data_IF_348109459129
#
_entry.id   IF_348109459129
#
_cell.length_a   1.000
_cell.length_b   1.000
_cell.length_c   1.000
_cell.angle_alpha   90.00
_cell.angle_beta   90.00
_cell.angle_gamma   90.00
#
_symmetry.space_group_name_H-M   'P 1'
#
loop_
_entity.id
_entity.type
_entity.pdbx_description
1 polymer ?
#
# COMPACT_ATOMS: atom_id res chain seq x y z
N UNK A 1 -56.41 25.28 52.48
CA UNK A 1 -55.38 25.54 52.82
C UNK A 1 -54.46 24.46 51.99
N UNK A 2 -53.78 25.05 50.84
CA UNK A 2 -52.93 24.12 50.19
C UNK A 2 -51.71 23.19 50.11
N UNK A 3 -51.58 22.23 49.78
CA UNK A 3 -50.20 21.88 49.34
C UNK A 3 -50.08 20.17 48.55
N UNK A 4 -50.27 20.26 47.34
CA UNK A 4 -49.33 20.14 46.67
C UNK A 4 -48.53 19.22 45.89
N UNK A 5 -48.91 18.50 44.54
CA UNK A 5 -48.78 17.96 43.52
C UNK A 5 -47.36 18.32 43.24
N UNK A 6 -46.36 17.04 43.47
CA UNK A 6 -44.92 16.77 42.79
C UNK A 6 -44.88 16.23 41.88
N UNK A 7 -44.75 16.12 40.80
CA UNK A 7 -44.99 15.54 39.74
C UNK A 7 -43.12 15.17 39.50
N UNK A 8 -42.86 14.13 39.33
CA UNK A 8 -41.21 13.77 38.95
C UNK A 8 -41.16 13.72 37.44
N UNK A 9 -40.89 14.56 36.50
CA UNK A 9 -40.71 14.25 35.35
C UNK A 9 -38.72 14.43 35.05
N UNK A 10 -38.43 13.52 34.24
CA UNK A 10 -37.07 13.12 33.49
C UNK A 10 -35.76 13.22 33.48
N UNK A 11 -34.95 12.18 33.66
CA UNK A 11 -33.74 12.47 33.73
C UNK A 11 -32.85 11.81 33.24
N UNK A 12 -33.65 11.06 31.80
CA UNK A 12 -32.73 10.04 31.02
C UNK A 12 -31.79 10.58 30.19
N UNK A 13 -30.56 10.85 30.89
CA UNK A 13 -28.94 10.90 30.66
C UNK A 13 -28.43 10.14 29.43
N UNK A 14 -29.33 9.41 28.30
CA UNK A 14 -28.36 9.29 27.28
C UNK A 14 -27.43 10.39 26.53
N UNK A 15 -25.89 9.54 27.51
CA UNK A 15 -25.09 10.60 26.65
C UNK A 15 -24.66 10.34 25.72
N UNK A 16 -25.62 10.31 24.61
CA UNK A 16 -24.80 10.72 23.17
C UNK A 16 -23.49 10.96 23.60
N UNK A 17 -22.43 9.57 23.42
CA UNK A 17 -21.29 10.39 23.04
C UNK A 17 -21.19 10.43 21.54
N UNK A 18 -20.80 11.90 21.35
CA UNK A 18 -20.46 12.42 20.16
C UNK A 18 -19.00 11.61 19.81
N UNK A 19 -19.02 11.15 18.96
CA UNK A 19 -18.12 10.31 18.58
C UNK A 19 -17.36 11.50 17.64
N UNK A 20 -16.17 12.14 18.03
CA UNK A 20 -15.52 13.25 17.62
C UNK A 20 -15.15 12.60 15.99
N UNK A 21 -15.41 13.72 15.30
CA UNK A 21 -15.44 13.39 13.73
C UNK A 21 -13.80 13.82 13.50
N UNK A 22 -13.05 12.60 13.27
CA UNK A 22 -11.97 12.30 13.57
C UNK A 22 -11.87 13.08 11.99
N UNK A 23 -10.96 14.62 12.27
CA UNK A 23 -10.69 15.30 11.04
C UNK A 23 -10.01 15.00 9.63
N UNK A 24 -10.65 14.90 8.67
CA UNK A 24 -10.59 14.27 7.54
C UNK A 24 -9.02 15.03 6.93
N UNK A 25 -8.02 14.43 6.52
CA UNK A 25 -6.68 15.13 5.85
C UNK A 25 -7.04 15.50 4.68
N UNK A 26 -7.18 16.72 4.62
CA UNK A 26 -7.43 17.09 3.20
C UNK A 26 -6.31 18.93 2.80
N UNK A 27 -6.33 19.10 1.49
CA UNK A 27 -5.95 19.65 0.99
C UNK A 27 -4.37 19.92 1.22
N UNK A 28 -3.48 20.85 0.74
CA UNK A 28 -1.91 21.31 1.14
C UNK A 28 -1.12 20.64 2.39
N UNK A 29 -1.98 20.58 3.29
CA UNK A 29 -1.48 19.92 4.84
C UNK A 29 -2.07 18.66 4.96
N UNK A 30 -2.61 17.81 3.84
CA UNK A 30 -2.56 16.00 3.61
C UNK A 30 -1.58 15.85 4.23
N UNK A 31 -0.01 15.73 3.70
CA UNK A 31 0.48 15.23 4.07
C UNK A 31 1.30 14.98 5.35
N UNK A 32 0.76 15.83 5.96
CA UNK A 32 1.99 16.26 7.46
C UNK A 32 0.02 15.74 8.45
N UNK A 33 -1.04 15.88 7.85
CA UNK A 33 -2.04 15.28 9.00
C UNK A 33 -1.96 13.64 8.47
N UNK A 34 -1.80 12.84 7.50
CA UNK A 34 -1.44 11.49 7.31
C UNK A 34 -0.45 10.95 8.21
N UNK A 35 0.41 11.63 8.24
CA UNK A 35 1.60 11.11 9.51
C UNK A 35 1.79 11.00 10.28
N UNK A 36 0.89 11.98 10.27
CA UNK A 36 0.22 11.84 12.65
C UNK A 36 -0.57 11.33 12.47
N UNK A 37 -1.57 10.75 11.60
CA UNK A 37 -2.40 9.68 11.68
C UNK A 37 -1.67 8.40 11.66
N UNK A 38 -0.96 8.22 11.05
CA UNK A 38 0.18 7.14 10.58
C UNK A 38 0.62 6.76 12.43
N UNK A 39 1.11 8.09 12.78
CA UNK A 39 2.35 7.76 13.63
C UNK A 39 0.92 7.37 15.26
N UNK A 40 0.48 7.95 15.00
CA UNK A 40 -0.81 7.87 16.24
C UNK A 40 -1.60 6.36 16.08
N UNK A 41 -1.86 5.96 15.19
CA UNK A 41 -1.79 4.42 14.92
C UNK A 41 -0.81 3.44 15.70
N UNK A 42 0.72 4.13 15.66
CA UNK A 42 1.56 3.68 16.27
C UNK A 42 1.54 3.40 18.35
N UNK A 43 0.88 4.74 18.51
CA UNK A 43 0.66 4.50 20.01
C UNK A 43 0.69 3.88 20.59
N UNK A 44 -0.38 2.56 20.16
CA UNK A 44 -0.77 1.61 21.44
C UNK A 44 0.38 0.67 20.94
N UNK A 45 1.59 0.86 20.34
CA UNK A 45 2.91 -0.65 20.12
C UNK A 45 3.71 -0.01 21.40
N UNK A 46 4.47 -1.31 22.13
CA UNK A 46 5.37 -1.35 22.82
C UNK A 46 6.66 -0.50 22.42
N UNK A 47 7.42 0.42 23.08
CA UNK A 47 8.70 1.05 22.57
C UNK A 47 9.78 0.18 21.53
N UNK A 48 9.97 -0.92 21.98
CA UNK A 48 10.83 -1.52 21.16
C UNK A 48 9.95 -2.05 19.34
N UNK A 49 8.78 -2.18 18.97
CA UNK A 49 7.61 -2.31 17.76
C UNK A 49 7.78 -0.81 17.37
N UNK A 50 7.71 0.19 18.18
CA UNK A 50 7.45 1.87 17.83
C UNK A 50 9.17 1.52 17.00
N UNK A 51 10.50 1.80 18.21
CA UNK A 51 11.60 1.99 17.18
C UNK A 51 12.00 1.25 16.34
N UNK A 52 11.74 0.23 16.20
CA UNK A 52 11.86 -0.90 14.95
C UNK A 52 11.17 0.15 13.48
N UNK A 53 9.79 0.62 13.71
CA UNK A 53 9.22 1.53 12.75
C UNK A 53 9.55 2.93 12.18
N UNK A 54 10.00 3.29 13.71
CA UNK A 54 10.57 4.48 13.46
C UNK A 54 11.31 4.97 11.99
N UNK A 55 12.67 3.78 11.69
CA UNK A 55 13.19 4.40 10.08
C UNK A 55 12.37 4.53 9.08
N UNK A 56 11.07 3.66 9.51
CA UNK A 56 10.34 2.73 7.69
C UNK A 56 9.56 4.40 7.73
N UNK A 57 9.24 5.18 8.92
CA UNK A 57 8.27 5.91 8.98
C UNK A 57 8.84 7.22 8.53
N UNK A 58 10.29 7.78 8.79
CA UNK A 58 11.20 8.96 8.59
C UNK A 58 11.41 8.44 7.19
N UNK A 59 11.96 7.37 6.49
CA UNK A 59 11.97 7.47 5.38
C UNK A 59 11.01 7.44 4.71
N UNK A 60 9.95 7.80 4.85
CA UNK A 60 8.13 7.78 3.92
C UNK A 60 8.06 9.10 3.96
N UNK A 61 8.33 9.63 5.28
CA UNK A 61 8.13 11.00 5.51
C UNK A 61 8.91 11.81 4.33
N UNK A 62 10.07 11.40 4.32
CA UNK A 62 11.25 12.25 3.32
C UNK A 62 11.08 11.89 1.71
N UNK A 63 10.23 11.05 1.67
CA UNK A 63 9.86 10.58 0.27
C UNK A 63 8.77 11.76 -0.20
N UNK A 64 7.85 12.13 0.83
CA UNK A 64 7.16 13.35 0.35
C UNK A 64 8.01 14.42 0.30
N UNK A 65 9.13 14.96 -0.18
CA UNK A 65 9.75 15.89 -0.65
C UNK A 65 10.13 17.29 0.26
N UNK A 66 9.25 17.38 1.50
CA UNK A 66 9.10 18.42 2.29
C UNK A 66 10.26 18.65 3.45
N UNK A 67 11.53 18.99 3.27
CA UNK A 67 11.94 19.32 4.33
C UNK A 67 12.04 19.51 5.74
N UNK A 68 11.01 20.99 6.01
CA UNK A 68 10.33 21.39 7.00
C UNK A 68 9.12 19.99 8.10
N UNK A 69 8.90 19.31 7.22
CA UNK A 69 7.79 17.74 7.44
C UNK A 69 9.26 17.23 7.85
N UNK A 70 10.08 16.96 7.30
CA UNK A 70 11.15 15.74 7.59
C UNK A 70 11.91 16.19 9.14
N UNK A 71 12.31 17.60 9.14
CA UNK A 71 12.72 18.10 9.96
C UNK A 71 12.03 17.62 11.47
N UNK A 72 10.68 18.30 11.54
CA UNK A 72 9.94 18.51 12.06
C UNK A 72 9.98 17.20 13.19
N UNK A 73 9.61 15.39 12.14
CA UNK A 73 9.78 14.46 12.38
C UNK A 73 10.72 14.05 13.15
N UNK A 74 12.11 14.42 12.68
CA UNK A 74 13.37 14.30 12.95
C UNK A 74 13.31 14.64 14.25
N UNK A 75 13.60 15.87 14.72
CA UNK A 75 13.20 16.40 15.95
C UNK A 75 11.96 15.72 16.99
N UNK A 76 10.95 15.40 16.52
CA UNK A 76 9.42 14.90 17.29
C UNK A 76 10.63 13.48 18.10
N UNK A 77 10.90 12.42 16.93
CA UNK A 77 11.56 11.37 16.81
C UNK A 77 12.59 11.48 17.50
N UNK A 78 14.14 12.22 17.58
CA UNK A 78 15.20 12.40 18.42
C UNK A 78 15.85 11.24 17.25
N UNK A 79 15.69 11.29 15.96
CA UNK A 79 16.31 10.32 15.02
C UNK A 79 16.68 10.78 13.59
N UNK A 80 17.32 10.57 12.85
CA UNK A 80 17.33 11.16 11.89
C UNK A 80 16.89 10.17 10.38
N UNK A 81 16.20 10.77 9.35
CA UNK A 81 16.00 9.69 8.35
C UNK A 81 17.26 9.17 7.71
N UNK A 82 17.43 7.48 7.96
CA UNK A 82 18.55 6.92 7.20
C UNK A 82 18.07 6.96 5.86
N UNK A 83 18.89 7.03 4.55
CA UNK A 83 18.70 6.37 3.63
C UNK A 83 19.10 5.81 3.41
N UNK A 84 18.29 4.43 3.24
CA UNK A 84 18.69 2.88 2.55
C UNK A 84 18.60 3.41 1.34
N UNK A 85 20.63 2.76 0.98
CA UNK A 85 20.92 2.93 -0.64
C UNK A 85 19.78 2.08 -1.46
N UNK A 86 19.34 1.74 -2.28
CA UNK A 86 18.46 1.34 -3.44
C UNK A 86 18.87 0.05 -2.64
N UNK A 87 18.18 -1.21 -2.54
CA UNK A 87 18.85 -2.33 -2.69
C UNK A 87 18.69 -2.54 -4.14
N UNK A 88 19.99 -3.54 -4.04
CA UNK A 88 20.60 -4.19 -5.39
C UNK A 88 18.77 -4.82 -6.16
N UNK A 89 18.33 -4.37 -7.30
CA UNK A 89 17.26 -5.04 -7.93
C UNK A 89 17.52 -6.25 -8.77
N UNK A 90 17.51 -7.34 -7.65
CA UNK A 90 17.88 -8.34 -9.09
C UNK A 90 16.86 -8.90 -9.64
N UNK A 91 15.73 -8.39 -9.30
CA UNK A 91 14.39 -8.92 -10.04
C UNK A 91 13.92 -8.02 -11.56
N UNK A 92 14.94 -6.71 -11.74
CA UNK A 92 15.86 -6.25 -12.80
C UNK A 92 16.69 -6.54 -13.24
N UNK A 93 17.45 -6.64 -13.00
CA UNK A 93 18.81 -7.58 -13.50
C UNK A 93 18.52 -8.86 -14.22
N UNK A 94 17.82 -9.69 -13.44
CA UNK A 94 16.79 -11.03 -14.17
C UNK A 94 16.48 -10.41 -15.47
N UNK A 95 15.72 -9.89 -15.27
CA UNK A 95 14.19 -9.58 -16.58
C UNK A 95 15.01 -9.04 -17.73
N UNK A 96 16.62 -8.10 -17.11
CA UNK A 96 17.26 -7.78 -18.57
C UNK A 96 17.76 -8.84 -19.18
N UNK A 97 18.61 -9.73 -18.48
CA UNK A 97 19.19 -11.22 -18.68
C UNK A 97 18.69 -11.66 -19.76
N UNK A 98 16.88 -11.85 -19.35
CA UNK A 98 16.57 -12.96 -20.31
C UNK A 98 15.92 -12.36 -21.15
N UNK A 99 15.19 -10.97 -21.09
CA UNK A 99 15.57 -9.71 -22.02
C UNK A 99 16.44 -9.65 -23.79
N UNK A 100 17.99 -10.22 -22.94
CA UNK A 100 19.04 -9.80 -23.92
C UNK A 100 19.48 -11.10 -24.25
N UNK A 101 19.26 -12.15 -23.17
CA UNK A 101 19.19 -13.83 -24.08
C UNK A 101 18.50 -13.61 -25.77
N UNK A 102 17.15 -13.32 -25.05
CA UNK A 102 16.09 -14.36 -26.03
C UNK A 102 15.09 -13.46 -26.13
N UNK A 103 15.22 -12.03 -26.34
CA UNK A 103 14.19 -10.94 -26.62
C UNK A 103 12.87 -11.20 -25.83
N UNK A 104 11.71 -10.31 -25.62
CA UNK A 104 11.09 -10.22 -25.63
C UNK A 104 9.96 -11.17 -25.55
N UNK A 105 9.49 -12.31 -26.70
CA UNK A 105 9.14 -13.04 -27.08
C UNK A 105 9.72 -14.46 -26.44
N UNK A 106 11.05 -14.13 -26.07
CA UNK A 106 11.33 -15.13 -24.87
C UNK A 106 11.16 -15.11 -23.81
N UNK A 107 11.34 -13.73 -23.47
CA UNK A 107 10.58 -13.48 -22.29
C UNK A 107 9.63 -14.33 -21.33
N UNK A 108 8.47 -14.04 -22.54
CA UNK A 108 7.27 -14.51 -22.31
C UNK A 108 7.07 -15.63 -22.59
N UNK A 109 7.71 -16.42 -23.01
CA UNK A 109 7.62 -17.81 -22.95
C UNK A 109 8.24 -18.25 -21.54
N UNK A 110 9.72 -18.35 -21.71
CA UNK A 110 9.74 -18.64 -20.86
C UNK A 110 9.52 -18.50 -19.19
N UNK A 111 9.06 -17.14 -18.89
CA UNK A 111 7.75 -17.26 -17.91
C UNK A 111 6.81 -18.05 -17.78
N UNK A 112 6.06 -18.43 -18.90
CA UNK A 112 4.99 -19.26 -18.97
C UNK A 112 5.21 -20.69 -18.63
N UNK A 113 6.61 -20.88 -19.21
CA UNK A 113 7.21 -22.69 -18.84
C UNK A 113 7.90 -22.53 -17.29
N UNK A 114 7.55 -21.34 -16.62
CA UNK A 114 7.97 -21.40 -15.24
C UNK A 114 9.88 -21.80 -15.55
N UNK A 115 9.86 -21.69 -16.25
CA UNK A 115 11.86 -22.07 -16.35
C UNK A 115 12.82 -20.62 -15.83
N UNK A 116 14.12 -21.25 -15.53
CA UNK A 116 14.82 -20.04 -14.48
C UNK A 116 14.60 -18.84 -15.19
N UNK A 117 14.88 -18.05 -14.90
CA UNK A 117 14.69 -17.27 -13.63
C UNK A 117 13.37 -17.48 -12.64
N UNK A 118 12.32 -17.24 -13.97
CA UNK A 118 11.08 -17.42 -13.41
C UNK A 118 10.31 -18.85 -12.45
N UNK A 119 11.48 -19.65 -12.17
CA UNK A 119 10.76 -20.66 -11.45
C UNK A 119 10.63 -20.59 -9.91
N UNK A 120 11.52 -18.82 -9.19
CA UNK A 120 11.20 -18.35 -8.32
C UNK A 120 10.76 -16.70 -7.96
N UNK A 121 9.83 -16.33 -7.58
CA UNK A 121 9.65 -15.03 -7.95
C UNK A 121 9.23 -14.59 -9.30
N UNK A 122 8.53 -15.21 -9.81
CA UNK A 122 7.92 -15.14 -11.28
C UNK A 122 7.09 -13.88 -11.26
N UNK A 123 6.58 -13.65 -10.64
CA UNK A 123 5.45 -12.01 -10.70
C UNK A 123 6.29 -11.03 -10.65
N UNK A 124 7.30 -10.99 -9.61
CA UNK A 124 8.33 -9.84 -9.38
C UNK A 124 9.20 -9.34 -10.81
N UNK A 125 9.81 -10.57 -11.09
CA UNK A 125 10.23 -10.80 -12.83
C UNK A 125 9.79 -10.50 -13.88
N UNK A 126 8.43 -10.68 -13.83
CA UNK A 126 7.31 -10.19 -14.62
C UNK A 126 6.99 -8.91 -14.65
N UNK A 127 7.03 -7.92 -13.03
CA UNK A 127 6.93 -7.16 -12.84
C UNK A 127 8.23 -5.75 -13.80
N UNK A 128 9.01 -6.50 -13.33
CA UNK A 128 10.09 -6.00 -13.60
C UNK A 128 10.65 -5.48 -15.03
N UNK A 129 10.23 -7.02 -15.35
CA UNK A 129 9.98 -7.10 -17.45
C UNK A 129 8.52 -5.68 -17.92
N UNK A 130 7.64 -5.30 -17.22
CA UNK A 130 6.88 -4.85 -17.50
C UNK A 130 7.14 -3.47 -17.39
N UNK A 131 8.21 -3.03 -16.33
CA UNK A 131 8.78 -1.75 -16.33
C UNK A 131 9.80 -1.41 -17.49
N UNK A 132 10.57 -2.49 -18.01
CA UNK A 132 11.83 -2.48 -18.84
C UNK A 132 10.87 -2.25 -20.06
N UNK A 133 9.45 -2.77 -20.63
CA UNK A 133 9.08 -2.76 -21.67
C UNK A 133 9.84 -1.65 -22.76
N UNK A 134 9.86 -1.79 -24.03
CA UNK A 134 10.21 -0.54 -24.55
C UNK A 134 9.16 0.51 -25.26
N UNK A 135 8.02 -0.08 -25.31
CA UNK A 135 6.50 0.10 -25.97
C UNK A 135 5.53 0.13 -25.25
N UNK A 136 4.85 0.23 -25.64
CA UNK A 136 3.02 0.25 -24.48
C UNK A 136 2.44 -1.04 -25.43
N UNK A 137 3.07 -1.16 -26.35
CA UNK A 137 2.36 -2.70 -26.73
C UNK A 137 3.22 -4.09 -26.18
N UNK A 138 4.51 -3.72 -25.71
CA UNK A 138 4.93 -4.46 -25.34
C UNK A 138 4.64 -5.00 -23.88
N UNK A 139 4.37 -3.49 -23.10
CA UNK A 139 3.93 -3.50 -21.57
C UNK A 139 2.65 -4.03 -21.65
N UNK A 140 1.19 -3.71 -22.41
CA UNK A 140 0.08 -4.07 -22.41
C UNK A 140 -0.10 -5.69 -22.61
N UNK A 141 0.95 -6.51 -23.42
CA UNK A 141 1.46 -7.61 -23.73
C UNK A 141 1.56 -8.45 -22.26
N UNK A 142 2.79 -7.75 -21.85
CA UNK A 142 3.34 -8.51 -20.53
C UNK A 142 2.66 -8.46 -19.48
N UNK A 143 1.79 -7.46 -19.24
CA UNK A 143 0.64 -7.22 -18.22
C UNK A 143 0.10 -7.82 -18.36
N UNK A 144 -0.88 -8.26 -19.53
CA UNK A 144 -2.09 -9.55 -20.22
C UNK A 144 -1.32 -10.66 -20.01
N UNK A 145 -0.44 -10.90 -19.95
CA UNK A 145 0.63 -12.75 -19.65
C UNK A 145 0.23 -13.03 -18.44
N UNK A 146 0.95 -12.00 -17.57
CA UNK A 146 1.32 -11.76 -16.20
C UNK A 146 -0.74 -12.06 -15.23
N UNK A 147 -1.41 -11.38 -16.58
CA UNK A 147 -2.96 -12.07 -15.72
C UNK A 147 -3.83 -13.09 -16.04
N UNK A 148 -3.05 -13.55 -17.16
CA UNK A 148 -3.03 -15.10 -17.61
C UNK A 148 -2.82 -16.07 -16.56
N UNK A 149 -1.65 -15.87 -16.14
CA UNK A 149 -0.64 -16.43 -15.59
C UNK A 149 -1.44 -17.18 -14.02
N UNK A 150 -1.82 -15.78 -13.62
CA UNK A 150 -2.68 -15.36 -12.20
C UNK A 150 -3.88 -16.39 -12.13
N UNK A 151 -4.48 -16.63 -13.74
CA UNK A 151 -5.35 -17.55 -13.41
C UNK A 151 -5.38 -19.11 -13.69
N UNK A 152 -3.95 -19.23 -14.11
CA UNK A 152 -4.22 -20.84 -14.78
C UNK A 152 -3.72 -21.74 -13.29
N UNK A 153 -4.72 -22.39 -13.11
CA UNK A 153 -4.61 -23.28 -11.94
C UNK A 153 -3.43 -24.32 -12.47
N UNK A 154 -2.34 -24.69 -11.64
CA UNK A 154 -1.57 -25.63 -12.12
C UNK A 154 -2.27 -26.86 -11.60
N UNK A 155 -2.27 -27.77 -12.06
CA UNK A 155 -2.73 -28.91 -11.81
C UNK A 155 -1.76 -30.14 -11.04
N UNK A 156 -0.60 -29.16 -10.13
CA UNK A 156 -0.08 -30.14 -8.79
C UNK A 156 -1.04 -29.57 -7.93
N UNK A 157 -2.50 -30.62 -7.48
CA UNK A 157 -2.88 -29.99 -6.43
C UNK A 157 -2.52 -29.70 -5.34
N UNK A 158 -2.07 -28.40 -4.77
CA UNK A 158 -1.51 -28.86 -3.80
C UNK A 158 -1.66 -26.67 -3.09
N UNK A 159 -1.60 -26.53 -2.08
CA UNK A 159 -1.43 -24.79 -1.48
C UNK A 159 -0.76 -23.70 -2.03
N UNK A 160 0.26 -24.33 -3.54
CA UNK A 160 0.77 -23.24 -4.20
C UNK A 160 0.33 -21.87 -5.23
N UNK A 161 -0.71 -23.12 -5.69
CA UNK A 161 -0.86 -21.90 -6.84
C UNK A 161 -1.82 -20.66 -6.50
N UNK A 162 -2.93 -20.73 -5.11
CA UNK A 162 -2.98 -19.72 -4.90
C UNK A 162 -2.23 -18.67 -4.04
N UNK A 163 -1.11 -19.12 -3.45
CA UNK A 163 0.32 -17.79 -3.02
C UNK A 163 0.25 -17.20 -4.57
N UNK A 164 1.10 -17.82 -5.53
CA UNK A 164 1.40 -17.32 -6.84
C UNK A 164 0.56 -16.49 -7.36
N UNK A 165 -0.56 -16.78 -7.10
CA UNK A 165 -1.89 -15.85 -7.44
C UNK A 165 -1.85 -15.15 -7.19
N UNK A 166 -1.87 -14.83 -5.58
CA UNK A 166 -2.00 -14.05 -4.92
C UNK A 166 -0.82 -12.56 -4.93
N UNK A 167 0.50 -13.03 -5.18
CA UNK A 167 1.66 -12.29 -5.99
C UNK A 167 1.53 -11.77 -6.87
N UNK A 168 1.27 -12.55 -8.30
CA UNK A 168 0.76 -11.37 -9.20
C UNK A 168 -0.64 -10.66 -9.09
N UNK A 169 -1.87 -10.50 -8.02
CA UNK A 169 -2.46 -9.92 -7.90
C UNK A 169 -1.10 -8.55 -7.35
N UNK A 170 -0.93 -8.47 -6.37
CA UNK A 170 0.30 -7.54 -5.50
C UNK A 170 0.81 -6.65 -6.68
N UNK A 171 1.58 -7.51 -7.58
CA UNK A 171 2.67 -7.05 -8.56
C UNK A 171 1.65 -6.32 -9.53
N UNK A 172 0.49 -6.59 -10.19
CA UNK A 172 0.10 -6.07 -11.37
C UNK A 172 -0.91 -4.96 -10.45
N UNK A 173 -1.46 -4.83 -9.25
CA UNK A 173 -1.97 -3.51 -8.62
C UNK A 173 -0.76 -2.77 -8.44
N UNK A 174 0.33 -3.12 -8.18
CA UNK A 174 1.15 -1.70 -7.74
C UNK A 174 1.78 -1.73 -9.31
N UNK A 175 1.71 -2.21 -10.53
CA UNK A 175 1.99 -1.83 -11.35
C UNK A 175 0.51 -0.47 -12.43
N UNK A 176 -0.37 -1.20 -11.88
CA UNK A 176 -1.57 -0.36 -12.57
C UNK A 176 -1.62 0.71 -11.23
N UNK A 177 -1.42 0.95 -10.21
CA UNK A 177 -1.33 2.06 -9.41
C UNK A 177 -0.02 2.99 -10.17
N UNK A 178 1.26 2.44 -10.76
CA UNK A 178 1.57 2.93 -11.04
C UNK A 178 1.87 3.92 -12.38
N UNK A 179 0.39 2.92 -13.38
CA UNK A 179 0.48 3.53 -14.91
C UNK A 179 -1.20 4.16 -14.32
N UNK A 180 -1.39 4.84 -13.13
CA UNK A 180 -2.94 5.37 -13.01
C UNK A 180 -3.57 4.31 -14.09
N UNK A 181 -4.47 2.96 -13.93
CA UNK A 181 -5.18 2.38 -14.34
C UNK A 181 -6.05 1.68 -13.42
N UNK A 182 -7.21 2.55 -13.33
CA UNK A 182 -8.02 2.01 -12.02
C UNK A 182 -8.88 0.79 -12.94
N UNK A 183 -9.09 0.13 -13.80
CA UNK A 183 -9.53 -1.08 -14.25
C UNK A 183 -8.62 -2.48 -13.90
N UNK A 184 -7.55 -2.05 -14.54
CA UNK A 184 -6.95 -3.25 -13.76
C UNK A 184 -6.29 -3.29 -12.54
N UNK A 185 -6.32 -1.80 -11.75
CA UNK A 185 -5.91 -1.42 -10.55
C UNK A 185 -6.99 -2.74 -9.75
N UNK A 186 -7.82 -2.11 -9.73
CA UNK A 186 -9.48 -3.04 -9.23
C UNK A 186 -9.83 -4.36 -9.65
N UNK A 187 -9.06 -5.03 -10.73
CA UNK A 187 -8.67 -6.59 -11.33
C UNK A 187 -7.76 -7.28 -10.37
N UNK A 188 -6.83 -6.44 -10.55
CA UNK A 188 -5.81 -6.91 -9.89
C UNK A 188 -5.73 -6.83 -8.45
N UNK A 189 -6.32 -6.05 -7.04
CA UNK A 189 -6.94 -6.52 -5.97
C UNK A 189 -7.58 -7.56 -5.78
N UNK A 190 -8.64 -7.57 -6.71
CA UNK A 190 -9.59 -8.91 -6.64
C UNK A 190 -8.80 -10.08 -6.44
N UNK A 191 -8.06 -10.39 -6.97
CA UNK A 191 -6.76 -11.75 -7.29
C UNK A 191 -5.78 -11.68 -5.98
N UNK A 192 -5.37 -10.87 -4.76
CA UNK A 192 -4.73 -10.69 -4.07
C UNK A 192 -5.15 -11.59 -2.23
N UNK A 193 -5.01 -12.09 -1.41
CA UNK A 193 -5.35 -12.41 -0.37
C UNK A 193 -5.85 -11.63 0.58
N UNK A 194 -5.71 -10.42 0.51
CA UNK A 194 -6.45 -9.44 1.34
C UNK A 194 -6.86 -8.07 0.49
N UNK A 195 -7.88 -8.15 0.05
CA UNK A 195 -7.96 -7.04 -1.01
C UNK A 195 -8.66 -5.89 -0.53
N UNK A 196 -9.46 -5.90 0.63
CA UNK A 196 -9.55 -4.83 1.76
C UNK A 196 -8.54 -4.16 2.37
N UNK A 197 -7.22 -4.68 2.20
CA UNK A 197 -6.45 -3.92 3.22
C UNK A 197 -6.16 -2.81 2.76
N UNK A 198 -5.76 -1.90 3.70
CA UNK A 198 -4.85 -0.44 4.26
C UNK A 198 -4.47 -0.13 3.25
N UNK A 199 -3.78 -1.00 2.64
CA UNK A 199 -2.29 -0.77 1.59
C UNK A 199 -2.88 -0.47 -0.05
N UNK A 200 -3.35 -1.38 -0.11
CA UNK A 200 -4.62 -1.82 -1.12
C UNK A 200 -5.84 -0.35 -1.43
N UNK A 201 -6.19 0.33 -0.16
CA UNK A 201 -6.99 1.46 -0.16
C UNK A 201 -6.16 2.62 -0.75
N UNK A 202 -5.12 2.62 0.10
CA UNK A 202 -4.64 3.66 -0.10
C UNK A 202 -3.71 3.71 -1.93
N UNK A 203 -2.97 2.60 -1.96
CA UNK A 203 -3.06 2.71 -3.23
C UNK A 203 -4.21 3.46 -4.64
N UNK A 204 -5.41 3.02 -4.16
CA UNK A 204 -6.63 3.25 -5.20
C UNK A 204 -6.66 4.69 -4.96
N UNK A 205 -6.40 5.50 -3.59
CA UNK A 205 -6.41 6.86 -3.53
C UNK A 205 -5.52 7.40 -3.96
N UNK A 206 -4.41 6.98 -4.56
CA UNK A 206 -3.39 7.24 -6.00
C UNK A 206 -3.99 7.95 -6.87
N UNK A 207 -4.69 6.69 -7.30
CA UNK A 207 -5.61 6.97 -8.88
C UNK A 207 -6.82 7.57 -8.61
N UNK A 208 -7.70 7.82 -7.72
CA UNK A 208 -9.14 8.60 -7.04
C UNK A 208 -9.02 9.78 -6.79
N UNK A 209 -7.70 10.03 -6.48
CA UNK A 209 -7.31 11.56 -5.26
C UNK A 209 -7.92 11.23 -3.60
N UNK A 210 -7.60 12.02 -3.03
CA UNK A 210 -7.99 11.94 -1.22
C UNK A 210 -8.01 10.80 -0.34
N UNK A 211 -6.74 10.37 -0.03
CA UNK A 211 -6.50 9.72 0.34
C UNK A 211 -6.70 9.95 1.74
N UNK A 212 -6.58 11.30 2.58
CA UNK A 212 -6.94 11.78 3.30
C UNK A 212 -8.11 11.27 4.23
N UNK A 213 -9.44 10.87 2.80
CA UNK A 213 -10.75 10.14 3.64
C UNK A 213 -10.04 8.71 4.81
N UNK A 214 -9.12 8.16 4.55
CA UNK A 214 -8.41 7.03 5.04
C UNK A 214 -7.79 7.23 6.70
N UNK A 215 -7.75 8.02 6.91
CA UNK A 215 -7.00 9.01 7.97
C UNK A 215 -7.60 8.53 9.50
N UNK A 216 -9.09 8.16 9.38
CA UNK A 216 -9.80 7.54 11.06
C UNK A 216 -9.58 6.23 10.28
N UNK A 217 -9.72 5.60 9.51
CA UNK A 217 -9.64 4.17 9.27
C UNK A 217 -8.02 3.61 9.64
N UNK A 218 -7.13 4.67 9.03
CA UNK A 218 -5.57 4.68 9.89
C UNK A 218 -5.53 4.72 11.65
N UNK A 219 -6.43 5.26 12.02
CA UNK A 219 -6.44 5.81 13.40
C UNK A 219 -6.71 4.32 14.29
N UNK A 220 -7.89 3.95 13.87
CA UNK A 220 -8.72 3.58 14.77
C UNK A 220 -8.45 1.60 14.36
N UNK A 221 -7.97 1.23 13.20
CA UNK A 221 -7.99 0.24 13.22
C UNK A 221 -6.52 -0.62 13.55
N UNK A 222 -6.05 -0.03 14.42
CA UNK A 222 -4.54 -0.06 14.72
C UNK A 222 -4.53 -1.14 15.76
N UNK A 223 -3.48 -2.45 16.46
CA UNK A 223 -3.83 -2.92 17.63
C UNK A 223 -2.66 -2.88 18.10
N UNK A 224 -2.06 -3.09 19.60
CA UNK A 224 -1.01 -3.73 20.18
C UNK A 224 -0.37 -4.01 20.08
N UNK A 225 -0.57 -5.35 19.55
CA UNK A 225 0.26 -6.50 19.04
C UNK A 225 0.86 -6.90 17.73
N UNK A 226 0.70 -5.94 17.12
CA UNK A 226 1.11 -6.24 15.44
C UNK A 226 1.09 -4.82 14.57
N UNK A 227 2.40 -4.83 14.15
CA UNK A 227 2.77 -3.73 13.23
C UNK A 227 2.73 -3.61 11.89
N UNK A 228 2.07 -4.96 11.04
CA UNK A 228 1.23 -4.68 10.21
C UNK A 228 0.19 -3.62 10.14
N UNK A 229 -0.37 -3.18 10.35
CA UNK A 229 -1.60 -2.12 10.51
C UNK A 229 -0.58 -0.87 9.47
N UNK A 230 0.52 -0.32 10.82
CA UNK A 230 1.02 0.69 10.62
C UNK A 230 2.14 0.82 9.28
N UNK A 231 2.55 -0.37 8.65
CA UNK A 231 3.94 -0.99 8.43
C UNK A 231 2.72 -0.58 6.44
N UNK A 232 1.24 -1.32 6.64
CA UNK A 232 0.90 -1.30 5.35
C UNK A 232 0.27 0.51 5.14
N UNK A 233 -0.30 1.16 5.85
CA UNK A 233 -0.07 2.49 6.31
C UNK A 233 0.99 3.29 4.94
N UNK A 234 1.91 2.68 5.86
CA UNK A 234 3.42 3.39 5.41
C UNK A 234 3.35 3.20 4.09
N UNK A 235 3.17 1.95 3.53
CA UNK A 235 3.75 1.38 2.69
C UNK A 235 2.52 1.71 1.09
N UNK A 236 1.39 1.60 1.88
CA UNK A 236 0.21 2.12 0.69
C UNK A 236 0.20 3.82 0.57
N UNK A 237 0.84 4.84 1.92
CA UNK A 237 1.05 6.10 1.51
C UNK A 237 2.03 6.24 0.72
N UNK A 238 3.58 5.66 1.17
CA UNK A 238 4.38 6.08 -0.02
C UNK A 238 4.15 6.07 -1.11
N UNK A 239 3.46 5.69 -2.08
CA UNK A 239 3.29 6.09 -4.08
C UNK A 239 2.66 7.33 -3.66
N UNK A 240 1.65 7.68 -3.04
CA UNK A 240 0.91 8.89 -2.85
C UNK A 240 1.82 9.96 -2.80
N UNK A 241 3.01 10.12 -1.92
CA UNK A 241 3.93 10.92 -1.64
C UNK A 241 4.99 11.22 -2.23
N UNK A 242 5.16 10.37 -2.80
CA UNK A 242 6.51 9.77 -3.76
C UNK A 242 6.13 10.57 -5.37
N UNK A 243 5.00 10.11 -5.86
CA UNK A 243 4.52 9.28 -7.04
C UNK A 243 3.32 10.64 -7.50
N UNK A 244 2.73 11.43 -6.13
CA UNK A 244 1.16 11.97 -6.62
C UNK A 244 0.12 11.66 -6.58
N UNK A 245 -0.91 11.68 -6.92
CA UNK A 245 -2.13 11.69 -7.71
C UNK A 245 -2.08 11.63 -9.38
N UNK A 246 -2.88 10.63 -9.49
CA UNK A 246 -2.95 10.91 -11.24
C UNK A 246 -3.56 12.29 -11.50
N UNK A 247 -3.19 12.78 -12.38
CA UNK A 247 -3.91 13.20 -13.47
C UNK A 247 -5.37 13.31 -13.48
N UNK A 248 -6.51 14.07 -13.27
CA UNK A 248 -8.02 13.74 -13.93
C UNK A 248 -8.13 14.45 -15.05
#
# INVERSE_FOLDING_TARGET
>A
MLRAFLILCAGFSLGLTARADTPVCAGANEPSCMFEAIWEAAAPLPAEKKARIQPFFLETVRQAGSPALLQQWQARLGASAIHRSPAIDYTADQARAVVAESGWEGFEQRARAGAVPFNTGRPEIMAAGVRLAPDAATKRRLTQAMFDLAQTKHTRGGMGDDFEKYDFGHALAELSMQACDLNGFDRAVAMTAAPDSLRYALWRTRITGHAGALAARIRNEASADDTRHVRGALEGYAPVVSLGYCAR
#
